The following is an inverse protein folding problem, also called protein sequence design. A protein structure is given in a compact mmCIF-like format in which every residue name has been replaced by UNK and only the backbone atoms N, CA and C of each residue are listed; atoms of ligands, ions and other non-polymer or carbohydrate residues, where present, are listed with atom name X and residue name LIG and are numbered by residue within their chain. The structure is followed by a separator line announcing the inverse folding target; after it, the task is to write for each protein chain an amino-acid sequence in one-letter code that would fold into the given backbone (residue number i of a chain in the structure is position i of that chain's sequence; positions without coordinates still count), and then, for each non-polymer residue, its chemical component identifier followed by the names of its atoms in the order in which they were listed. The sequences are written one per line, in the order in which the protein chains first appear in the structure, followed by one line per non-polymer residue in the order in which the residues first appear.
data_IF_670351100295
#
_entry.id   IF_670351100295
#
_cell.length_a   1.000
_cell.length_b   1.000
_cell.length_c   1.000
_cell.angle_alpha   90.00
_cell.angle_beta   90.00
_cell.angle_gamma   90.00
#
_symmetry.space_group_name_H-M   'P 1'
#
loop_
_entity.id
_entity.type
_entity.pdbx_description
1 polymer ?
#
# COMPACT_ATOMS: atom_id res chain seq x y z
N UNK A 1 4.89 16.04 20.85
CA UNK A 1 4.44 15.09 19.55
C UNK A 1 4.10 13.96 20.26
N UNK A 2 2.76 13.11 20.04
CA UNK A 2 2.55 11.84 20.74
C UNK A 2 2.66 11.29 19.52
N UNK A 3 3.24 9.91 19.51
CA UNK A 3 3.11 8.89 19.13
C UNK A 3 1.76 8.31 19.29
N UNK A 4 0.98 8.11 18.40
CA UNK A 4 -0.35 7.41 18.04
C UNK A 4 0.09 6.20 17.62
N UNK A 5 0.55 5.38 18.56
CA UNK A 5 0.59 3.86 18.61
C UNK A 5 -1.41 2.96 18.69
N UNK A 6 -1.36 3.43 17.69
CA UNK A 6 -2.77 2.69 17.03
C UNK A 6 -2.52 0.69 16.94
N UNK A 7 -2.56 0.15 18.14
CA UNK A 7 -2.50 -1.23 18.69
C UNK A 7 -4.10 -1.26 18.43
N UNK A 8 -4.41 -1.96 17.00
CA UNK A 8 -6.07 -2.77 16.82
C UNK A 8 -5.77 -3.37 18.09
N UNK A 9 -6.48 -3.34 19.29
CA UNK A 9 -6.58 -4.64 19.96
C UNK A 9 -8.28 -4.53 19.76
N UNK A 10 -8.48 -5.64 19.27
CA UNK A 10 -9.94 -6.59 19.04
C UNK A 10 -9.64 -6.86 20.52
N UNK A 11 -10.56 -5.83 21.53
CA UNK A 11 -10.98 -6.88 22.34
C UNK A 11 -12.14 -7.55 22.28
N UNK A 12 -12.33 -8.31 21.55
CA UNK A 12 -13.67 -9.04 21.82
C UNK A 12 -13.90 -9.84 23.35
N UNK A 13 -14.63 -8.82 23.96
CA UNK A 13 -15.30 -9.30 24.97
C UNK A 13 -16.38 -10.14 25.03
N UNK A 14 -16.56 -11.25 25.78
CA UNK A 14 -17.80 -12.11 25.95
C UNK A 14 -19.20 -11.60 25.51
N UNK A 15 -19.39 -11.30 24.61
CA UNK A 15 -21.05 -11.56 24.36
C UNK A 15 -21.26 -12.56 24.04
N UNK A 16 -22.46 -13.21 24.96
CA UNK A 16 -23.64 -14.29 25.15
C UNK A 16 -24.63 -13.84 24.34
N UNK A 17 -24.43 -14.79 22.60
CA UNK A 17 -25.90 -14.99 21.63
C UNK A 17 -25.76 -14.37 20.54
N UNK A 18 -24.71 -14.28 19.42
CA UNK A 18 -24.78 -14.04 18.42
C UNK A 18 -23.61 -14.03 17.81
N UNK A 19 -22.81 -15.31 17.94
CA UNK A 19 -21.82 -15.90 17.19
C UNK A 19 -22.24 -17.38 17.19
N UNK A 20 -22.23 -18.17 16.06
CA UNK A 20 -21.78 -19.46 15.48
C UNK A 20 -20.36 -19.76 16.14
N UNK A 21 -20.49 -20.80 16.83
CA UNK A 21 -19.03 -21.06 16.83
C UNK A 21 -17.68 -21.47 16.12
N UNK A 22 -18.72 -21.57 14.75
CA UNK A 22 -17.96 -21.75 13.60
C UNK A 22 -17.87 -20.79 12.96
N UNK A 23 -18.48 -19.57 12.98
CA UNK A 23 -17.60 -18.05 12.23
C UNK A 23 -16.51 -18.30 13.29
N UNK A 24 -16.49 -17.89 14.59
CA UNK A 24 -15.50 -17.15 15.33
C UNK A 24 -14.13 -18.11 15.35
N UNK A 25 -14.11 -19.37 14.87
CA UNK A 25 -13.38 -20.64 14.66
C UNK A 25 -12.31 -20.17 13.51
N UNK A 26 -13.48 -19.63 12.60
CA UNK A 26 -12.70 -19.77 11.05
C UNK A 26 -12.29 -18.46 10.64
N UNK A 27 -12.57 -17.28 11.45
CA UNK A 27 -12.21 -15.81 11.63
C UNK A 27 -10.73 -16.21 12.37
N UNK A 28 -10.39 -16.85 13.79
CA UNK A 28 -9.31 -16.98 13.74
C UNK A 28 -8.28 -17.71 13.36
N UNK A 29 -9.08 -18.77 12.54
CA UNK A 29 -7.96 -19.71 11.83
C UNK A 29 -7.63 -18.84 10.03
N UNK A 30 -8.55 -17.43 10.05
CA UNK A 30 -8.05 -16.66 8.78
C UNK A 30 -6.78 -15.63 9.48
N UNK A 31 -7.20 -15.43 10.66
CA UNK A 31 -6.46 -14.49 11.12
C UNK A 31 -4.96 -15.26 11.40
N UNK A 32 -4.65 -16.41 11.73
CA UNK A 32 -3.38 -16.75 12.05
C UNK A 32 -2.57 -17.61 10.71
N UNK A 33 -3.75 -18.21 9.53
CA UNK A 33 -3.13 -18.23 8.30
C UNK A 33 -2.95 -17.20 7.14
N UNK A 34 -3.07 -15.87 7.69
CA UNK A 34 -2.51 -14.50 7.44
C UNK A 34 -0.63 -14.64 7.40
N UNK A 35 -0.18 -13.98 6.54
CA UNK A 35 0.98 -13.51 6.37
C UNK A 35 1.11 -11.68 7.04
N UNK A 36 2.71 -11.82 7.04
CA UNK A 36 3.04 -10.59 7.23
C UNK A 36 4.33 -10.80 6.47
N UNK A 37 4.60 -9.50 5.50
CA UNK A 37 5.61 -8.84 4.80
C UNK A 37 6.35 -7.83 5.15
N UNK A 38 8.01 -7.89 5.34
CA UNK A 38 8.43 -6.33 5.80
C UNK A 38 9.18 -6.12 4.13
N UNK A 39 9.33 -5.02 3.44
CA UNK A 39 10.22 -4.86 2.33
C UNK A 39 11.19 -3.18 2.91
N UNK A 40 12.18 -3.52 2.57
CA UNK A 40 13.07 -2.24 2.79
C UNK A 40 13.67 -1.65 1.31
N UNK A 41 13.72 -0.71 0.57
CA UNK A 41 14.30 -0.14 -0.19
C UNK A 41 14.81 1.47 0.21
N UNK A 42 15.91 1.01 0.16
CA UNK A 42 17.02 2.47 -0.25
C UNK A 42 17.39 3.08 -1.76
N UNK A 43 16.89 4.13 -1.89
CA UNK A 43 17.19 4.85 -2.80
C UNK A 43 18.20 6.05 -2.95
N UNK A 44 19.19 6.12 -3.82
CA UNK A 44 19.67 7.46 -3.95
C UNK A 44 19.52 8.23 -5.44
N UNK A 45 19.30 9.69 -5.39
CA UNK A 45 19.01 10.04 -6.43
C UNK A 45 20.12 11.72 -6.92
N UNK A 46 20.65 11.80 -7.54
CA UNK A 46 20.72 12.99 -7.50
C UNK A 46 20.65 13.32 -9.15
N UNK A 47 19.99 15.10 -8.84
CA UNK A 47 19.73 15.39 -10.42
C UNK A 47 20.52 16.77 -10.22
N UNK A 48 21.20 17.06 -11.14
CA UNK A 48 22.01 18.25 -11.98
C UNK A 48 21.08 18.94 -13.00
N UNK A 49 19.99 19.84 -13.01
CA UNK A 49 19.37 20.62 -13.96
C UNK A 49 19.89 22.22 -14.10
N UNK A 50 20.32 22.80 -15.48
CA UNK A 50 20.47 24.01 -15.56
C UNK A 50 19.66 25.24 -14.86
N UNK A 51 18.45 25.01 -15.08
CA UNK A 51 17.65 26.53 -13.95
C UNK A 51 17.77 26.13 -13.18
N UNK A 52 18.69 25.46 -12.19
CA UNK A 52 18.63 25.22 -10.59
C UNK A 52 20.28 26.07 -9.98
N UNK A 53 19.95 26.75 -9.24
CA UNK A 53 21.30 26.95 -8.76
C UNK A 53 22.21 26.00 -7.62
N UNK A 54 21.43 25.23 -7.26
CA UNK A 54 21.96 23.60 -6.61
C UNK A 54 21.40 22.43 -7.34
N UNK A 55 22.37 21.57 -7.16
CA UNK A 55 22.06 19.90 -7.60
C UNK A 55 21.31 19.35 -6.48
N UNK A 56 20.56 18.39 -7.07
CA UNK A 56 19.60 17.72 -5.64
C UNK A 56 20.27 16.27 -5.58
N UNK A 57 20.02 15.79 -4.10
CA UNK A 57 20.65 14.67 -3.49
C UNK A 57 19.98 14.63 -2.62
N UNK A 58 18.90 13.39 -3.44
CA UNK A 58 17.95 12.64 -2.03
C UNK A 58 18.87 11.24 -1.94
N UNK A 59 18.54 11.20 -0.53
CA UNK A 59 19.05 9.55 -0.07
C UNK A 59 18.31 9.38 1.03
N UNK A 60 17.33 8.63 0.35
CA UNK A 60 16.17 8.13 1.11
C UNK A 60 15.97 6.44 1.14
N UNK A 61 15.22 6.00 2.49
CA UNK A 61 14.78 4.97 2.81
C UNK A 61 13.20 4.82 3.20
N UNK A 62 12.77 3.58 2.04
CA UNK A 62 11.09 2.92 2.58
C UNK A 62 11.19 1.91 3.14
N UNK A 63 10.33 1.89 4.16
CA UNK A 63 10.52 0.73 5.13
C UNK A 63 8.42 0.59 4.82
N UNK A 64 8.70 -0.84 4.22
CA UNK A 64 7.29 -1.37 4.27
C UNK A 64 6.70 -2.58 5.06
N UNK A 65 5.14 -2.23 5.49
CA UNK A 65 4.56 -3.42 6.40
C UNK A 65 3.43 -3.79 5.65
N UNK A 66 3.31 -5.49 5.00
CA UNK A 66 2.26 -5.47 4.50
C UNK A 66 1.46 -6.58 5.36
N UNK A 67 0.69 -6.33 5.71
CA UNK A 67 -0.11 -7.77 6.56
C UNK A 67 -1.37 -8.11 5.32
N UNK A 68 -1.45 -9.41 5.22
CA UNK A 68 -2.56 -10.00 4.80
C UNK A 68 -3.14 -11.28 5.75
N UNK A 69 -4.31 -11.42 5.52
CA UNK A 69 -5.20 -12.59 6.05
C UNK A 69 -5.53 -13.43 5.13
N UNK A 70 -5.75 -14.94 5.80
CA UNK A 70 -5.86 -15.55 5.06
C UNK A 70 -7.38 -15.71 4.53
N UNK A 71 -7.89 -17.00 3.82
CA UNK A 71 -9.15 -16.54 2.96
C UNK A 71 -10.00 -17.28 4.13
N UNK A 72 -11.50 -16.32 4.37
CA UNK A 72 -12.93 -16.78 5.00
C UNK A 72 -13.79 -16.30 4.21
N UNK A 73 -14.34 -18.01 3.60
CA UNK A 73 -15.42 -17.57 2.77
C UNK A 73 -15.03 -16.68 1.38
N UNK A 74 -14.01 -16.98 0.91
CA UNK A 74 -13.46 -16.33 -0.09
C UNK A 74 -12.93 -15.06 -0.08
N UNK A 75 -13.31 -14.27 1.41
CA UNK A 75 -12.65 -13.19 1.60
C UNK A 75 -11.40 -12.74 2.14
N UNK A 76 -10.22 -12.18 1.73
CA UNK A 76 -8.89 -11.79 2.53
C UNK A 76 -9.19 -10.08 2.31
N UNK A 77 -8.57 -9.56 3.54
CA UNK A 77 -8.23 -8.38 3.75
C UNK A 77 -6.23 -7.90 3.32
N UNK A 78 -5.96 -7.19 3.62
CA UNK A 78 -4.76 -6.12 3.06
C UNK A 78 -5.14 -5.45 3.18
N UNK A 79 -3.76 -4.73 4.11
CA UNK A 79 -3.36 -3.67 5.24
C UNK A 79 -1.70 -3.53 4.85
N UNK A 80 -1.56 -2.71 3.86
CA UNK A 80 -0.02 -2.10 3.47
C UNK A 80 0.46 -0.51 4.48
N UNK A 81 1.34 -0.39 5.16
CA UNK A 81 1.47 0.66 5.00
C UNK A 81 3.29 1.34 4.94
N UNK A 82 3.41 2.36 4.15
CA UNK A 82 4.87 2.39 4.15
C UNK A 82 5.28 4.00 4.98
N UNK A 83 6.64 3.97 5.15
CA UNK A 83 7.06 4.63 5.61
C UNK A 83 8.90 5.26 5.14
N UNK A 84 9.05 6.55 4.67
CA UNK A 84 9.74 7.22 3.84
C UNK A 84 10.43 8.22 4.77
N UNK A 85 12.25 7.55 4.69
CA UNK A 85 12.96 8.36 6.28
C UNK A 85 14.14 8.91 5.05
N UNK A 86 15.05 10.08 5.29
CA UNK A 86 15.94 10.63 4.96
C UNK A 86 16.99 9.71 5.45
N UNK A 87 18.01 8.84 4.82
CA UNK A 87 19.03 8.54 5.63
C UNK A 87 20.17 8.81 5.28
N UNK A 88 20.46 9.89 4.56
CA UNK A 88 21.90 10.49 3.64
C UNK A 88 21.50 12.10 3.38
N UNK A 89 21.49 12.47 2.59
CA UNK A 89 21.50 14.00 1.95
C UNK A 89 19.86 14.04 1.82
N UNK A 90 19.52 14.81 2.00
CA UNK A 90 18.19 15.88 1.83
C UNK A 90 18.29 17.15 1.07
N UNK A 91 19.25 17.26 0.43
CA UNK A 91 19.07 18.37 -0.35
C UNK A 91 18.67 18.20 -1.94
N UNK A 92 17.18 18.16 -1.54
CA UNK A 92 16.11 18.37 -2.66
C UNK A 92 14.81 18.57 -2.31
N UNK A 93 14.33 18.81 -3.33
CA UNK A 93 12.45 19.75 -3.34
C UNK A 93 12.00 18.36 -3.52
N UNK A 94 11.03 17.62 -2.39
CA UNK A 94 9.76 16.90 -2.28
C UNK A 94 8.83 17.08 -2.66
N UNK A 95 8.79 18.39 -3.51
CA UNK A 95 7.31 18.95 -3.66
C UNK A 95 6.55 19.37 -2.48
N UNK A 96 6.84 19.16 -1.47
CA UNK A 96 5.92 19.44 -0.10
C UNK A 96 6.89 19.86 0.96
N UNK A 97 8.10 20.00 0.81
CA UNK A 97 9.29 20.64 2.14
C UNK A 97 9.45 21.90 2.14
N UNK A 98 9.11 22.54 0.80
CA UNK A 98 9.54 23.68 0.35
C UNK A 98 11.22 24.22 0.57
N UNK A 99 11.72 23.40 -0.33
CA UNK A 99 13.33 23.19 -0.93
C UNK A 99 13.29 23.64 -2.43
N UNK A 100 12.72 24.82 -2.66
CA UNK A 100 12.53 25.38 -3.98
C UNK A 100 13.45 25.59 -5.07
N UNK A 101 14.83 25.72 -4.23
CA UNK A 101 16.39 26.27 -4.78
C UNK A 101 17.30 24.82 -5.49
N UNK A 102 16.05 23.61 -4.92
CA UNK A 102 16.76 22.38 -5.33
C UNK A 102 15.97 22.22 -6.74
N UNK A 103 16.32 21.05 -7.90
CA UNK A 103 15.74 20.19 -8.61
C UNK A 103 14.54 18.97 -8.08
N UNK A 104 13.70 18.44 -8.39
CA UNK A 104 12.34 17.66 -8.11
C UNK A 104 12.80 16.35 -8.02
N UNK A 105 13.06 16.06 -6.74
CA UNK A 105 13.08 14.35 -6.72
C UNK A 105 11.59 14.39 -5.21
N UNK A 106 10.83 13.81 -6.35
CA UNK A 106 9.24 13.87 -5.47
C UNK A 106 9.17 12.41 -4.15
N UNK A 107 10.08 12.56 -3.46
CA UNK A 107 10.08 11.51 -2.36
C UNK A 107 10.22 12.18 -1.09
N UNK A 108 8.98 12.47 -0.89
CA UNK A 108 8.33 13.33 0.45
C UNK A 108 8.48 12.17 1.77
N UNK A 109 9.21 12.47 3.06
CA UNK A 109 9.02 11.97 4.03
C UNK A 109 7.81 11.92 4.88
N UNK A 110 7.62 10.61 5.31
CA UNK A 110 6.37 10.69 6.24
C UNK A 110 6.11 8.98 5.88
N UNK A 111 4.66 8.81 6.79
CA UNK A 111 4.30 7.65 6.98
C UNK A 111 2.86 7.67 6.37
N UNK A 112 1.98 6.44 5.78
CA UNK A 112 1.11 6.87 4.60
C UNK A 112 0.58 5.46 4.41
N UNK A 113 -0.76 5.26 4.33
CA UNK A 113 -1.26 3.99 4.13
C UNK A 113 -1.18 4.05 2.86
N UNK A 114 -0.44 2.64 2.27
CA UNK A 114 -0.21 2.52 0.89
C UNK A 114 -1.63 1.66 0.44
N UNK A 115 -2.35 0.82 0.89
CA UNK A 115 -3.17 -0.09 0.81
C UNK A 115 -3.51 -0.83 1.62
N UNK A 116 -4.93 -0.78 1.45
CA UNK A 116 -6.08 -1.26 2.09
C UNK A 116 -7.34 -1.65 1.83
N UNK A 117 -7.49 -3.12 1.74
CA UNK A 117 -8.73 -3.42 0.71
C UNK A 117 -9.20 -4.73 1.47
N UNK A 118 -10.47 -4.51 1.03
CA UNK A 118 -11.08 -6.20 0.94
C UNK A 118 -11.26 -6.63 -0.27
N UNK A 119 -10.63 -8.32 -0.42
CA UNK A 119 -11.12 -9.01 -1.60
C UNK A 119 -11.80 -10.38 -1.76
N UNK A 120 -12.48 -10.23 -2.30
CA UNK A 120 -13.31 -11.74 -2.93
C UNK A 120 -13.10 -12.70 -4.03
N UNK A 121 -13.16 -13.72 -3.74
CA UNK A 121 -12.24 -14.20 -4.69
C UNK A 121 -13.24 -15.30 -4.75
N UNK A 122 -13.90 -15.88 -6.21
CA UNK A 122 -14.81 -16.56 -6.90
C UNK A 122 -13.98 -17.31 -7.68
N UNK A 123 -14.37 -18.75 -8.45
CA UNK A 123 -13.61 -19.78 -9.44
C UNK A 123 -13.54 -18.88 -10.59
N UNK A 124 -14.13 -17.56 -11.23
CA UNK A 124 -14.35 -17.30 -12.49
C UNK A 124 -14.03 -15.54 -12.20
N UNK A 125 -14.07 -15.08 -11.06
CA UNK A 125 -14.15 -13.61 -10.73
C UNK A 125 -13.30 -13.12 -9.35
N UNK A 126 -13.09 -11.59 -9.02
CA UNK A 126 -12.58 -11.24 -7.79
C UNK A 126 -13.49 -9.81 -8.07
N UNK A 127 -13.36 -9.18 -6.92
CA UNK A 127 -13.49 -7.86 -6.43
C UNK A 127 -12.64 -7.95 -5.77
N UNK A 128 -12.31 -6.63 -5.36
CA UNK A 128 -11.55 -5.69 -4.73
C UNK A 128 -12.63 -4.10 -3.94
N UNK A 129 -12.75 -4.16 -2.94
CA UNK A 129 -12.84 -2.50 -2.54
C UNK A 129 -11.96 -2.43 -1.21
N UNK A 130 -11.64 -0.95 -1.64
CA UNK A 130 -10.76 -0.03 -0.56
C UNK A 130 -9.35 0.77 -1.54
N UNK A 131 -8.82 1.05 -1.01
CA UNK A 131 -7.01 1.49 -1.77
C UNK A 131 -6.52 0.39 -2.01
N UNK A 132 -6.31 0.31 -3.32
CA UNK A 132 -5.46 -0.67 -3.84
C UNK A 132 -4.80 0.03 -4.87
N UNK A 133 -3.84 -0.81 -4.96
CA UNK A 133 -2.72 -0.29 -6.44
C UNK A 133 -3.34 -0.48 -7.44
N UNK A 134 -3.55 0.27 -8.77
CA UNK A 134 -3.95 -0.34 -10.19
C UNK A 134 -2.60 -0.18 -11.19
N UNK A 135 -2.88 -1.03 -11.95
CA UNK A 135 -1.56 -0.68 -13.21
C UNK A 135 -2.01 -1.41 -14.56
N UNK A 136 -2.52 -0.82 -15.14
CA UNK A 136 -2.93 -1.32 -16.63
C UNK A 136 -1.72 -1.55 -17.29
N UNK A 137 -1.52 -2.33 -18.35
CA UNK A 137 -0.62 -2.29 -19.13
C UNK A 137 1.28 -1.80 -19.16
N UNK A 138 1.23 -0.92 -20.05
CA UNK A 138 2.92 -0.30 -19.39
C UNK A 138 2.53 1.02 -18.79
N UNK A 139 1.49 1.12 -17.83
CA UNK A 139 0.68 2.15 -17.12
C UNK A 139 1.02 3.58 -17.31
N UNK A 140 0.62 3.11 -18.83
CA UNK A 140 0.69 4.73 -19.37
C UNK A 140 -0.15 5.88 -19.00
N UNK A 141 -1.60 5.04 -18.76
CA UNK A 141 -2.52 5.60 -18.46
C UNK A 141 -2.97 5.26 -16.78
N UNK A 142 -3.03 4.21 -16.51
CA UNK A 142 -3.30 4.45 -14.97
C UNK A 142 -2.20 3.33 -14.85
N UNK A 143 -1.37 3.87 -13.65
CA UNK A 143 -0.49 3.06 -12.98
C UNK A 143 0.00 3.99 -11.57
N UNK A 144 1.04 2.96 -10.63
CA UNK A 144 1.43 3.26 -9.17
C UNK A 144 2.65 4.34 -9.42
N UNK A 145 3.24 4.29 -10.51
CA UNK A 145 4.66 5.34 -10.18
C UNK A 145 5.68 4.45 -9.36
N UNK A 146 4.89 2.96 -9.13
CA UNK A 146 6.36 2.37 -8.41
C UNK A 146 7.41 2.46 -8.39
N UNK A 147 8.27 3.06 -9.25
CA UNK A 147 9.76 3.45 -9.25
C UNK A 147 10.61 4.60 -8.06
N UNK A 148 9.50 5.48 -7.61
CA UNK A 148 9.60 6.10 -6.52
C UNK A 148 9.23 5.25 -5.17
N UNK A 149 9.66 6.00 -3.82
CA UNK A 149 9.56 5.86 -2.55
C UNK A 149 7.95 5.98 -2.39
N UNK A 150 7.50 6.73 -2.96
CA UNK A 150 6.00 7.02 -2.72
C UNK A 150 5.38 6.29 -3.97
N UNK A 151 4.41 5.71 -3.76
CA UNK A 151 3.34 5.11 -5.40
C UNK A 151 2.06 5.36 -5.26
N UNK A 152 1.29 5.93 -6.15
CA UNK A 152 0.02 6.05 -6.41
C UNK A 152 -0.98 5.05 -6.04
N UNK A 153 -1.83 5.16 -5.10
CA UNK A 153 -2.93 3.90 -5.46
C UNK A 153 -3.95 4.88 -5.38
N UNK A 154 -5.33 3.82 -5.46
CA UNK A 154 -6.67 4.72 -5.45
C UNK A 154 -7.79 3.71 -4.70
N UNK A 155 -8.53 4.40 -4.62
CA UNK A 155 -9.80 4.69 -3.68
C UNK A 155 -10.74 4.09 -4.46
N UNK A 156 -11.35 2.91 -4.13
CA UNK A 156 -12.59 2.49 -5.18
C UNK A 156 -13.02 0.70 -5.48
N UNK A 157 -13.17 0.49 -5.88
CA UNK A 157 -14.04 -0.44 -6.46
C UNK A 157 -13.27 -1.56 -7.58
N UNK A 158 -13.02 -2.46 -7.62
CA UNK A 158 -12.73 -3.50 -8.88
C UNK A 158 -12.58 -4.51 -9.08
N UNK A 159 -13.57 -5.01 -10.52
CA UNK A 159 -13.89 -6.14 -10.40
C UNK A 159 -13.25 -6.91 -11.68
N UNK A 160 -12.80 -8.02 -11.67
CA UNK A 160 -12.06 -9.12 -12.68
C UNK A 160 -13.27 -10.49 -13.18
N UNK A 161 -13.35 -10.05 -14.09
CA UNK A 161 -14.27 -11.66 -14.26
C UNK A 161 -13.34 -12.40 -15.46
N UNK A 162 -13.39 -13.54 -15.23
CA UNK A 162 -13.02 -14.16 -16.66
C UNK A 162 -13.82 -14.99 -17.58
N UNK A 163 -14.90 -13.80 -18.08
CA UNK A 163 -16.32 -14.52 -19.14
C UNK A 163 -15.94 -15.58 -20.22
N UNK A 164 -14.79 -15.58 -20.55
CA UNK A 164 -14.32 -17.00 -21.37
C UNK A 164 -13.01 -17.27 -21.00
N UNK A 165 -12.56 -18.33 -21.84
CA UNK A 165 -11.38 -18.68 -21.36
C UNK A 165 -9.69 -17.79 -22.16
N UNK A 166 -10.33 -16.87 -23.16
CA UNK A 166 -9.75 -16.28 -23.97
C UNK A 166 -10.41 -14.36 -23.65
N UNK A 167 -11.30 -14.31 -22.63
CA UNK A 167 -11.47 -13.11 -22.75
C UNK A 167 -11.71 -12.89 -20.88
N UNK A 168 -11.22 -11.88 -20.52
CA UNK A 168 -11.33 -11.08 -19.52
C UNK A 168 -11.60 -9.57 -19.03
N UNK A 169 -13.04 -9.08 -18.39
CA UNK A 169 -12.97 -7.92 -17.91
C UNK A 169 -12.45 -7.54 -16.98
N UNK A 170 -12.25 -6.43 -17.01
CA UNK A 170 -11.50 -5.33 -15.97
C UNK A 170 -13.42 -4.37 -15.83
N UNK A 171 -13.15 -3.79 -14.67
CA UNK A 171 -13.71 -2.58 -13.99
C UNK A 171 -13.86 -1.89 -12.79
#
# INVERSE_FOLDING_TARGET
KRLVSAALLLAAGPHPGLADDGFTSDLVEAVRGGKVGLDFRYRFEGVDQDDFSKDAEASTLRSRITATSGSLYGFTALGEVDNVTVVGSDHYNSTVNGESQYPVVADPKGTAVNQVYLKYTADSANGIYGRQQINYSNQRFVGGVAWRQNEQTFDGFRANWQALESVNLDY
#
